data_IF_392852847550
#
_entry.id   IF_392852847550
#
_cell.length_a   1.000
_cell.length_b   1.000
_cell.length_c   1.000
_cell.angle_alpha   90.00
_cell.angle_beta   90.00
_cell.angle_gamma   90.00
#
_symmetry.space_group_name_H-M   'P 1'
#
loop_
_entity.id
_entity.type
_entity.pdbx_description
1 polymer ?
#
# COMPACT_ATOMS: atom_id res chain seq x y z
N UNK A 1 -27.27 -9.44 -27.77
CA UNK A 1 -25.85 -8.72 -27.93
C UNK A 1 -25.62 -8.32 -26.55
N UNK A 2 -25.30 -9.43 -25.75
CA UNK A 2 -25.13 -8.80 -24.56
C UNK A 2 -23.90 -9.57 -23.61
N UNK A 3 -22.87 -10.44 -24.18
CA UNK A 3 -21.97 -11.66 -23.50
C UNK A 3 -20.40 -10.76 -23.76
N UNK A 4 -20.55 -9.91 -25.16
CA UNK A 4 -18.85 -9.14 -25.52
C UNK A 4 -18.57 -8.48 -24.13
N UNK A 5 -19.69 -7.94 -23.66
CA UNK A 5 -19.46 -6.50 -22.64
C UNK A 5 -19.09 -7.35 -20.87
N UNK A 6 -19.81 -8.05 -21.18
CA UNK A 6 -19.47 -8.96 -19.69
C UNK A 6 -17.70 -9.50 -19.73
N UNK A 7 -17.58 -10.04 -20.82
CA UNK A 7 -16.01 -10.73 -21.01
C UNK A 7 -15.36 -9.58 -20.58
N UNK A 8 -15.60 -8.64 -21.25
CA UNK A 8 -14.60 -6.91 -21.75
C UNK A 8 -14.03 -6.55 -19.92
N UNK A 9 -15.51 -6.38 -19.16
CA UNK A 9 -15.61 -6.48 -17.57
C UNK A 9 -14.86 -7.00 -16.63
N UNK A 10 -15.42 -8.52 -16.93
CA UNK A 10 -14.30 -9.99 -16.57
C UNK A 10 -12.55 -9.80 -16.24
N UNK A 11 -12.16 -9.17 -17.81
CA UNK A 11 -11.21 -9.05 -18.42
C UNK A 11 -10.38 -7.91 -17.52
N UNK A 12 -10.82 -6.76 -17.18
CA UNK A 12 -10.51 -5.77 -16.91
C UNK A 12 -10.33 -6.06 -15.30
N UNK A 13 -11.35 -6.90 -14.37
CA UNK A 13 -10.86 -7.30 -12.89
C UNK A 13 -9.88 -8.30 -12.58
N UNK A 14 -9.27 -9.02 -13.99
CA UNK A 14 -8.48 -9.95 -13.52
C UNK A 14 -7.22 -9.10 -13.56
N UNK A 15 -6.90 -7.93 -13.92
CA UNK A 15 -5.65 -7.32 -14.00
C UNK A 15 -4.92 -7.12 -12.55
N UNK A 16 -5.38 -7.54 -11.59
CA UNK A 16 -4.97 -7.30 -10.05
C UNK A 16 -4.91 -9.00 -9.75
N UNK A 17 -4.44 -9.70 -10.49
CA UNK A 17 -4.70 -10.75 -9.81
C UNK A 17 -3.78 -11.52 -8.66
N UNK A 18 -3.17 -10.30 -7.87
CA UNK A 18 -2.37 -10.47 -6.65
C UNK A 18 -3.74 -10.21 -5.57
N UNK A 19 -3.00 -10.24 -4.20
CA UNK A 19 -3.58 -9.85 -2.84
C UNK A 19 -4.55 -9.05 -3.03
N UNK A 20 -5.74 -9.21 -2.08
CA UNK A 20 -6.12 -7.75 -2.23
C UNK A 20 -5.67 -6.87 -1.58
N UNK A 21 -6.40 -5.23 -1.27
CA UNK A 21 -5.20 -4.19 -1.13
C UNK A 21 -5.22 -4.35 0.56
N UNK A 22 -4.32 -3.93 1.27
CA UNK A 22 -4.24 -4.06 2.76
C UNK A 22 -4.77 -3.07 3.23
N UNK A 23 -5.51 -3.31 4.58
CA UNK A 23 -6.56 -2.29 4.79
C UNK A 23 -6.17 -1.98 6.30
N UNK A 24 -6.70 -0.56 6.89
CA UNK A 24 -6.70 -0.24 8.39
C UNK A 24 -4.91 0.06 8.34
N UNK A 25 -4.31 0.95 7.23
CA UNK A 25 -2.46 1.44 6.80
C UNK A 25 -3.33 2.67 8.03
N UNK A 26 -2.90 2.83 8.99
CA UNK A 26 -2.76 3.81 10.18
C UNK A 26 -1.32 4.70 10.66
N UNK A 27 -0.98 5.45 10.84
CA UNK A 27 0.21 5.89 11.63
C UNK A 27 0.28 6.54 13.02
N UNK A 28 0.96 5.55 14.24
CA UNK A 28 0.50 5.90 15.74
C UNK A 28 2.23 6.70 15.96
N UNK A 29 1.92 7.11 17.05
CA UNK A 29 3.36 8.37 17.29
C UNK A 29 3.99 7.10 18.12
N UNK A 30 5.29 7.14 17.96
CA UNK A 30 6.00 5.90 18.74
C UNK A 30 7.04 6.79 19.57
N UNK A 31 6.34 8.00 19.64
CA UNK A 31 7.84 8.40 20.87
C UNK A 31 8.85 9.00 19.43
N UNK A 32 9.82 10.35 20.77
CA UNK A 32 11.28 10.24 20.09
C UNK A 32 11.17 10.70 18.62
N UNK A 33 10.36 11.65 18.23
CA UNK A 33 10.25 11.76 16.70
C UNK A 33 9.93 10.64 15.64
N UNK A 34 9.37 9.73 15.92
CA UNK A 34 9.14 8.33 15.24
C UNK A 34 7.99 7.86 15.28
N UNK A 35 7.37 7.48 13.84
CA UNK A 35 6.51 7.24 13.80
C UNK A 35 6.07 5.55 13.79
N UNK A 36 5.12 5.06 13.93
CA UNK A 36 4.69 3.41 13.70
C UNK A 36 3.51 2.95 12.55
N UNK A 37 3.92 3.04 11.19
CA UNK A 37 3.15 2.55 10.32
C UNK A 37 2.62 1.11 10.12
N UNK A 38 1.19 1.06 10.49
CA UNK A 38 0.57 -0.62 10.81
C UNK A 38 -0.48 -0.56 9.70
N UNK A 39 -0.31 -2.23 9.54
CA UNK A 39 -1.75 -2.12 8.56
C UNK A 39 -2.08 -3.40 8.68
N UNK A 40 -3.23 -4.34 8.16
CA UNK A 40 -4.24 -5.64 8.64
C UNK A 40 -2.89 -6.74 7.91
N UNK A 41 -2.68 -7.71 8.43
CA UNK A 41 -2.04 -8.53 7.83
C UNK A 41 -3.26 -9.36 6.74
N UNK A 42 -2.50 -9.62 5.33
CA UNK A 42 -3.28 -10.14 4.72
C UNK A 42 -3.18 -11.71 4.11
N UNK A 43 -3.95 -12.41 4.73
CA UNK A 43 -3.54 -13.91 4.43
C UNK A 43 -3.17 -14.73 2.93
N UNK A 44 -3.48 -13.82 1.90
CA UNK A 44 -2.89 -14.27 0.70
C UNK A 44 -1.42 -13.38 0.67
N UNK A 45 -0.76 -12.42 1.50
CA UNK A 45 0.08 -12.02 1.26
C UNK A 45 1.50 -12.45 1.90
N UNK A 46 2.48 -12.97 1.23
CA UNK A 46 3.67 -13.43 1.71
C UNK A 46 4.95 -11.95 2.44
N UNK A 47 4.44 -10.66 1.37
CA UNK A 47 5.08 -9.68 1.30
C UNK A 47 4.38 -8.37 1.37
N UNK A 48 5.09 -7.34 1.36
CA UNK A 48 3.93 -5.87 1.34
C UNK A 48 5.15 -4.99 0.57
N UNK A 49 4.75 -4.27 -0.62
CA UNK A 49 5.77 -3.19 -1.40
C UNK A 49 4.89 -1.59 -0.41
N UNK A 50 5.90 -1.01 0.13
CA UNK A 50 5.44 0.37 1.04
C UNK A 50 5.71 0.99 -0.48
N UNK A 51 4.86 1.80 -0.91
CA UNK A 51 5.07 3.13 -1.81
C UNK A 51 5.13 4.42 -0.50
N UNK A 52 6.36 5.78 -1.00
CA UNK A 52 6.37 6.92 -0.32
C UNK A 52 6.18 7.75 -1.33
N UNK A 53 5.29 8.91 -0.63
CA UNK A 53 5.21 9.62 -1.63
C UNK A 53 5.59 11.24 -0.98
N UNK A 54 6.31 11.67 -1.47
CA UNK A 54 7.34 12.98 -0.75
C UNK A 54 6.53 14.48 -1.25
N UNK A 55 6.59 15.33 -0.05
CA UNK A 55 5.42 17.12 -0.34
C UNK A 55 5.79 17.49 -1.33
N UNK A 56 4.78 17.50 -2.24
CA UNK A 56 4.66 18.27 -3.31
C UNK A 56 5.15 17.32 -4.78
N UNK A 57 4.98 16.29 -4.81
CA UNK A 57 5.54 15.50 -5.34
C UNK A 57 3.82 14.76 -5.55
N UNK A 58 3.76 14.76 -7.35
CA UNK A 58 1.97 13.65 -7.26
C UNK A 58 2.32 12.65 -8.29
N UNK A 59 3.48 11.66 -7.62
CA UNK A 59 3.55 10.32 -7.65
C UNK A 59 4.46 9.67 -6.47
N UNK A 60 4.25 7.95 -6.69
CA UNK A 60 5.35 7.49 -5.49
C UNK A 60 6.44 7.79 -6.11
N UNK A 61 7.54 8.23 -4.68
CA UNK A 61 8.68 8.56 -5.32
C UNK A 61 9.58 7.86 -4.69
N UNK A 62 9.49 7.09 -4.15
CA UNK A 62 10.21 5.72 -3.18
C UNK A 62 9.37 4.71 -2.93
N UNK A 63 9.89 3.06 -2.65
CA UNK A 63 9.15 1.99 -2.04
C UNK A 63 10.17 1.08 -1.56
N UNK A 64 9.55 0.27 -1.16
CA UNK A 64 10.35 -0.91 -0.23
C UNK A 64 9.57 -2.24 0.37
N UNK A 65 10.39 -2.83 -0.06
CA UNK A 65 9.78 -4.28 0.22
C UNK A 65 9.97 -4.62 1.90
N UNK A 66 8.84 -5.54 2.63
CA UNK A 66 8.68 -5.72 3.79
C UNK A 66 7.84 -7.39 3.82
N UNK A 67 8.39 -8.00 5.15
CA UNK A 67 7.77 -8.85 4.97
C UNK A 67 6.33 -8.86 6.60
N UNK A 68 6.90 -7.63 7.18
CA UNK A 68 6.23 -7.64 8.40
C UNK A 68 5.00 -6.33 8.63
N UNK A 69 3.62 -6.11 8.97
CA UNK A 69 2.95 -5.23 8.89
C UNK A 69 2.58 -4.47 9.89
N UNK A 70 3.97 -4.14 10.27
CA UNK A 70 4.27 -2.96 11.58
C UNK A 70 5.99 -2.13 11.27
N UNK A 71 6.17 -1.39 11.16
CA UNK A 71 6.85 -0.73 10.66
C UNK A 71 7.55 0.90 11.46
N UNK A 72 8.67 0.59 12.46
CA UNK A 72 9.09 2.11 13.14
C UNK A 72 10.08 3.11 12.09
N UNK A 73 9.68 4.56 12.26
CA UNK A 73 10.71 4.72 11.74
C UNK A 73 10.62 6.75 11.92
N UNK A 74 11.34 7.50 11.10
CA UNK A 74 11.43 9.07 11.54
C UNK A 74 10.59 9.37 10.44
N UNK A 75 10.84 8.52 9.07
CA UNK A 75 10.50 9.11 7.59
C UNK A 75 9.47 9.22 7.59
N UNK A 76 7.97 8.96 8.34
CA UNK A 76 7.05 8.37 8.35
C UNK A 76 5.89 10.02 9.25
N UNK A 77 6.93 11.37 8.89
CA UNK A 77 6.02 12.17 9.34
C UNK A 77 5.99 13.80 7.82
N UNK A 78 5.26 14.13 8.22
CA UNK A 78 4.51 15.25 7.21
C UNK A 78 5.78 16.12 6.73
N UNK A 79 6.69 16.45 7.64
CA UNK A 79 8.24 17.08 7.06
C UNK A 79 8.92 16.30 5.45
N UNK A 80 8.48 14.96 6.16
CA UNK A 80 9.16 14.26 4.87
C UNK A 80 8.38 13.61 3.65
N UNK A 81 7.10 13.23 4.39
CA UNK A 81 5.77 12.48 3.26
C UNK A 81 5.45 13.38 3.19
N UNK A 82 4.27 13.11 2.16
CA UNK A 82 2.92 13.53 1.86
C UNK A 82 1.65 12.55 1.98
N UNK A 83 1.92 11.24 1.53
CA UNK A 83 1.39 10.24 1.11
C UNK A 83 1.99 8.47 1.58
N UNK A 84 1.11 7.45 1.98
CA UNK A 84 1.84 6.12 2.00
C UNK A 84 0.53 5.33 1.33
N UNK A 85 1.21 4.23 0.54
CA UNK A 85 0.29 3.26 -0.07
C UNK A 85 0.71 1.92 0.38
N UNK A 86 0.42 0.74 0.19
CA UNK A 86 0.58 -0.41 0.37
C UNK A 86 -0.16 -1.36 -0.83
N UNK A 87 1.21 -2.04 -1.07
CA UNK A 87 0.48 -3.30 -1.82
C UNK A 87 0.76 -4.71 -1.81
N UNK A 88 0.06 -5.96 -1.15
CA UNK A 88 0.39 -7.15 -1.12
C UNK A 88 0.81 -8.00 -2.17
N UNK A 89 1.62 -8.66 -2.09
CA UNK A 89 2.76 -9.67 -2.97
C UNK A 89 2.36 -10.82 -2.68
N UNK A 90 1.65 -11.84 -3.28
CA UNK A 90 1.19 -13.33 -2.44
C UNK A 90 2.53 -14.19 -3.46
N UNK A 91 2.63 -15.80 -2.54
CA UNK A 91 3.89 -16.63 -3.05
C UNK A 91 3.78 -16.56 -4.67
N UNK A 92 3.07 -16.44 -5.63
CA UNK A 92 3.57 -16.50 -7.11
C UNK A 92 4.25 -15.05 -7.33
N UNK A 93 4.60 -14.36 -6.59
CA UNK A 93 4.84 -13.10 -6.71
C UNK A 93 4.15 -12.15 -7.58
N UNK A 94 2.78 -12.43 -7.46
CA UNK A 94 1.84 -11.32 -7.85
C UNK A 94 1.21 -9.98 -7.18
N UNK A 95 1.56 -8.85 -7.54
CA UNK A 95 0.93 -7.55 -6.54
C UNK A 95 -0.45 -7.36 -6.52
N UNK A 96 -0.85 -7.18 -5.74
CA UNK A 96 -2.55 -6.66 -5.99
C UNK A 96 -2.48 -4.92 -6.18
N UNK A 97 -3.74 -4.40 -5.79
CA UNK A 97 -3.37 -3.28 -6.37
C UNK A 97 -3.20 -2.32 -4.39
N UNK A 98 -2.67 -1.34 -4.64
CA UNK A 98 -2.35 -0.55 -3.88
C UNK A 98 -3.64 0.20 -2.97
N UNK A 99 -3.62 -0.18 -1.06
CA UNK A 99 -4.26 0.60 -0.57
C UNK A 99 -4.78 2.01 -0.88
N UNK A 100 -5.87 2.06 -0.42
CA UNK A 100 -6.19 3.63 0.01
C UNK A 100 -4.72 4.47 0.34
N UNK A 101 -4.44 5.27 -0.40
CA UNK A 101 -3.54 6.11 0.56
C UNK A 101 -3.68 6.92 1.59
N UNK A 102 -3.14 6.41 2.66
CA UNK A 102 -2.56 7.44 3.86
C UNK A 102 -2.02 8.40 3.66
N UNK A 103 -2.85 10.16 3.73
CA UNK A 103 -1.91 11.37 3.84
C UNK A 103 -1.31 11.53 4.96
N UNK A 104 -0.18 12.00 4.79
CA UNK A 104 0.83 12.09 6.47
C UNK A 104 0.61 13.66 6.72
N UNK A 105 -0.43 13.72 7.91
CA UNK A 105 -0.69 15.30 7.99
C UNK A 105 0.27 15.09 9.06
N UNK A 106 0.77 16.53 9.78
CA UNK A 106 1.16 17.02 11.10
C UNK A 106 -0.18 17.01 12.20
#
# INVERSE_FOLDING_TARGET
MTRATQAVLVAATTLADGPRPPRNVVLREAGNGMRTLVWEPMPDATSYIVALRYPGSLQYDQYFETADTSITSEIFTASRLAGIAISGRDANGLLGPLSSEYFVTN
#
